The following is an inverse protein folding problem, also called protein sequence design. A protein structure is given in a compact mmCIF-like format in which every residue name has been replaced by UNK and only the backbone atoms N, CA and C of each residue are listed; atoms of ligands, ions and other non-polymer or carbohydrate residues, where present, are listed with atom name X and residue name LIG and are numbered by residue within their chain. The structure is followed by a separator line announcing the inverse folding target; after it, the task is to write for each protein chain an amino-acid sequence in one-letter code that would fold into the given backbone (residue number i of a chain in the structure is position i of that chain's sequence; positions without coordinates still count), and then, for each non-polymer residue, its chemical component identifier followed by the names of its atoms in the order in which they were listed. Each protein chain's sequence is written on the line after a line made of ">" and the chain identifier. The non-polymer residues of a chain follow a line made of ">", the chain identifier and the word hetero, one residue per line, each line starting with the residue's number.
data_IF_990098038498
#
_entry.id   IF_990098038498
#
_cell.length_a   1.000
_cell.length_b   1.000
_cell.length_c   1.000
_cell.angle_alpha   90.00
_cell.angle_beta   90.00
_cell.angle_gamma   90.00
#
_symmetry.space_group_name_H-M   'P 1'
#
loop_
_entity.id
_entity.type
_entity.pdbx_description
1 polymer ?
#
# COMPACT_ATOMS: atom_id res chain seq x y z
N UNK A 1 -14.03 48.02 -35.78
CA UNK A 1 -13.33 47.51 -36.50
C UNK A 1 -13.33 46.23 -36.65
N UNK A 2 -13.28 45.31 -38.01
CA UNK A 2 -13.96 44.14 -38.04
C UNK A 2 -12.28 43.52 -37.79
N UNK A 3 -12.86 42.16 -36.45
CA UNK A 3 -12.10 41.26 -36.37
C UNK A 3 -11.64 40.44 -37.42
N UNK A 4 -10.40 39.67 -37.49
CA UNK A 4 -9.94 38.93 -38.57
C UNK A 4 -11.07 37.76 -38.45
N UNK A 5 -11.48 37.42 -39.33
CA UNK A 5 -11.71 35.43 -39.78
C UNK A 5 -10.88 34.58 -38.80
N UNK A 6 -9.65 34.94 -39.19
CA UNK A 6 -8.38 33.97 -38.62
C UNK A 6 -8.24 34.05 -36.93
N UNK A 7 -8.89 35.49 -36.21
CA UNK A 7 -9.19 35.08 -34.85
C UNK A 7 -10.22 34.61 -34.24
N UNK A 8 -11.58 34.04 -35.18
CA UNK A 8 -12.58 33.43 -34.21
C UNK A 8 -13.04 32.20 -35.30
N UNK A 9 -12.03 31.15 -35.45
CA UNK A 9 -11.99 30.56 -35.80
C UNK A 9 -12.75 29.21 -34.80
N UNK A 10 -13.15 29.91 -33.75
CA UNK A 10 -13.88 29.40 -32.74
C UNK A 10 -14.98 30.40 -32.93
N UNK A 11 -16.36 30.76 -33.16
CA UNK A 11 -17.42 31.57 -33.18
C UNK A 11 -17.60 32.57 -32.02
N UNK A 12 -17.32 32.21 -30.85
CA UNK A 12 -17.03 33.02 -29.95
C UNK A 12 -15.58 32.84 -28.87
N UNK A 13 -15.61 34.37 -28.41
CA UNK A 13 -14.50 35.07 -27.78
C UNK A 13 -14.76 34.29 -26.06
N UNK A 14 -13.56 33.58 -25.75
CA UNK A 14 -13.61 33.04 -24.70
C UNK A 14 -13.80 33.79 -23.38
N UNK A 15 -14.79 34.53 -23.30
CA UNK A 15 -14.90 35.65 -21.80
C UNK A 15 -16.01 34.58 -20.65
N UNK A 16 -14.24 34.49 -19.80
CA UNK A 16 -15.32 34.30 -18.04
C UNK A 16 -15.86 35.28 -17.49
N UNK A 17 -16.98 35.33 -17.09
CA UNK A 17 -17.23 36.72 -16.35
C UNK A 17 -17.46 36.50 -14.63
N UNK A 18 -17.16 35.17 -14.23
CA UNK A 18 -16.73 34.74 -12.81
C UNK A 18 -15.03 33.97 -12.97
N UNK A 19 -14.63 34.91 -11.82
CA UNK A 19 -13.14 34.34 -10.98
C UNK A 19 -13.86 33.63 -9.89
N UNK A 20 -12.98 32.31 -9.95
CA UNK A 20 -13.57 30.81 -9.20
C UNK A 20 -12.52 31.39 -7.80
N UNK A 21 -13.40 31.51 -6.83
CA UNK A 21 -13.09 31.33 -5.42
C UNK A 21 -13.30 29.71 -5.26
N UNK A 22 -12.05 29.18 -5.29
CA UNK A 22 -11.33 27.77 -4.57
C UNK A 22 -11.62 27.55 -3.08
N UNK A 23 -11.30 28.66 -2.42
CA UNK A 23 -11.47 28.64 -1.28
C UNK A 23 -12.80 28.41 -0.05
N UNK A 24 -13.74 29.04 -0.70
CA UNK A 24 -14.79 28.71 -0.54
C UNK A 24 -15.77 27.61 -0.73
N UNK A 25 -15.07 26.36 -1.25
CA UNK A 25 -15.28 25.26 -1.58
C UNK A 25 -14.65 23.89 -0.95
N UNK A 26 -13.94 24.49 0.39
CA UNK A 26 -13.56 23.33 1.96
C UNK A 26 -14.42 24.12 2.91
N UNK A 27 -14.61 23.11 3.62
CA UNK A 27 -15.36 23.18 4.78
C UNK A 27 -14.19 23.43 6.04
N UNK A 28 -14.30 24.84 6.25
CA UNK A 28 -13.13 25.26 7.34
C UNK A 28 -13.65 24.96 8.29
N UNK A 29 -15.21 24.45 8.90
CA UNK A 29 -15.20 24.27 9.97
C UNK A 29 -15.58 22.49 10.48
N UNK A 30 -14.97 21.33 9.20
CA UNK A 30 -14.39 20.61 9.27
C UNK A 30 -13.53 19.71 10.45
N UNK A 31 -13.79 19.09 11.38
CA UNK A 31 -13.16 17.84 12.28
C UNK A 31 -12.50 16.93 11.57
N UNK A 32 -11.38 16.38 10.79
CA UNK A 32 -10.70 15.01 11.65
C UNK A 32 -11.36 14.09 12.52
N UNK A 33 -12.07 13.18 12.17
CA UNK A 33 -12.75 11.75 13.07
C UNK A 33 -11.13 11.33 13.09
N UNK A 34 -11.46 11.33 14.57
CA UNK A 34 -10.16 9.77 16.06
C UNK A 34 -10.48 8.68 15.01
N UNK A 35 -11.23 8.38 14.23
CA UNK A 35 -11.41 6.84 13.52
C UNK A 35 -10.10 6.29 13.35
N UNK A 36 -9.73 4.78 13.03
CA UNK A 36 -8.63 4.34 12.34
C UNK A 36 -8.90 4.51 11.19
N UNK A 37 -7.96 4.40 10.63
CA UNK A 37 -8.15 4.14 8.97
C UNK A 37 -8.62 3.22 7.97
N UNK A 38 -8.47 2.10 8.75
CA UNK A 38 -9.82 1.58 8.48
C UNK A 38 -10.94 1.32 8.56
N UNK A 39 -11.52 1.99 9.13
CA UNK A 39 -12.63 2.88 9.34
C UNK A 39 -13.09 4.22 9.17
N UNK A 40 -12.31 4.70 8.86
CA UNK A 40 -12.15 5.90 7.35
C UNK A 40 -12.33 5.19 6.19
N UNK A 41 -11.45 4.34 5.97
CA UNK A 41 -11.70 3.66 4.32
C UNK A 41 -13.33 3.41 4.43
N UNK A 42 -13.08 2.53 5.40
CA UNK A 42 -14.96 1.53 5.30
C UNK A 42 -15.85 2.52 5.28
N UNK A 43 -16.10 3.82 6.05
CA UNK A 43 -17.16 4.80 6.24
C UNK A 43 -16.83 5.64 4.89
N UNK A 44 -15.96 5.86 3.93
CA UNK A 44 -15.78 6.40 2.48
C UNK A 44 -15.99 5.57 1.80
N UNK A 45 -16.09 3.58 1.74
CA UNK A 45 -16.50 2.93 0.43
C UNK A 45 -18.10 3.18 0.69
N UNK A 46 -18.68 2.90 1.91
CA UNK A 46 -19.91 2.83 2.66
C UNK A 46 -20.63 4.23 1.59
N UNK A 47 -20.19 5.15 1.78
CA UNK A 47 -20.68 6.33 1.34
C UNK A 47 -20.49 6.53 -0.12
N UNK A 48 -19.83 6.18 -0.77
CA UNK A 48 -19.77 5.57 -2.18
C UNK A 48 -20.44 4.56 -3.01
N UNK A 49 -20.57 3.79 -2.48
CA UNK A 49 -21.55 2.73 -2.50
C UNK A 49 -22.92 3.43 -2.94
N UNK A 50 -23.33 3.97 -1.77
CA UNK A 50 -24.86 4.07 -1.57
C UNK A 50 -25.05 4.78 -2.95
N UNK A 51 -24.28 5.87 -3.26
CA UNK A 51 -24.28 6.84 -4.59
C UNK A 51 -24.32 5.56 -5.97
N UNK A 52 -24.25 4.59 -5.92
CA UNK A 52 -24.50 3.93 -7.57
C UNK A 52 -25.32 3.09 -7.09
N UNK A 53 -25.65 2.70 -5.90
CA UNK A 53 -26.87 1.49 -5.45
C UNK A 53 -28.02 2.06 -5.43
N UNK A 54 -28.40 3.30 -4.83
CA UNK A 54 -30.01 4.46 -4.57
C UNK A 54 -29.97 5.07 -6.21
N UNK A 55 -28.80 5.31 -7.28
CA UNK A 55 -28.92 5.99 -8.19
C UNK A 55 -29.92 4.60 -9.59
N UNK A 56 -29.18 3.37 -9.34
CA UNK A 56 -29.42 2.27 -10.13
C UNK A 56 -31.27 1.70 -9.59
N UNK A 57 -31.35 1.82 -7.84
CA UNK A 57 -32.46 1.45 -7.13
C UNK A 57 -33.57 2.77 -7.84
N UNK A 58 -32.94 3.86 -8.46
CA UNK A 58 -34.46 5.03 -8.89
C UNK A 58 -34.25 4.80 -10.68
N UNK A 59 -33.36 3.81 -11.14
CA UNK A 59 -33.42 3.49 -12.84
C UNK A 59 -32.32 4.74 -13.35
N UNK A 60 -31.48 5.44 -12.61
CA UNK A 60 -31.10 6.51 -12.74
C UNK A 60 -29.31 6.31 -13.25
N UNK A 61 -29.03 5.21 -13.08
CA UNK A 61 -27.50 4.60 -13.05
C UNK A 61 -27.08 4.95 -14.86
N UNK A 62 -26.13 6.00 -14.57
CA UNK A 62 -25.45 6.47 -15.54
C UNK A 62 -23.67 5.71 -15.97
N UNK A 63 -23.25 5.08 -16.95
CA UNK A 63 -21.66 4.66 -16.74
C UNK A 63 -20.79 6.05 -16.45
N UNK A 64 -21.34 7.42 -16.54
CA UNK A 64 -20.12 8.19 -16.70
C UNK A 64 -20.11 8.40 -14.50
N UNK A 65 -21.40 8.04 -13.77
CA UNK A 65 -21.42 7.76 -12.24
C UNK A 65 -20.65 6.54 -12.00
N UNK A 66 -20.69 5.64 -13.04
CA UNK A 66 -19.67 4.27 -12.75
C UNK A 66 -18.09 4.40 -12.70
N UNK A 67 -18.01 5.29 -13.49
CA UNK A 67 -16.58 5.67 -13.86
C UNK A 67 -16.10 6.82 -12.57
N UNK A 68 -16.97 8.27 -12.20
CA UNK A 68 -16.56 8.87 -11.11
C UNK A 68 -17.29 8.08 -9.61
N UNK A 69 -17.50 7.10 -9.14
CA UNK A 69 -17.71 6.36 -8.17
C UNK A 69 -16.72 5.43 -8.12
N UNK A 70 -16.05 4.76 -8.88
CA UNK A 70 -14.97 4.04 -9.08
C UNK A 70 -13.99 4.82 -8.81
N UNK A 71 -13.54 5.95 -9.35
CA UNK A 71 -12.42 6.68 -8.99
C UNK A 71 -12.40 7.00 -7.73
N UNK A 72 -13.55 7.09 -7.06
CA UNK A 72 -13.81 7.40 -5.43
C UNK A 72 -13.30 6.36 -5.16
N UNK A 73 -13.68 5.36 -5.27
CA UNK A 73 -13.31 3.42 -4.48
C UNK A 73 -11.49 3.63 -4.51
N UNK A 74 -10.83 3.97 -5.49
CA UNK A 74 -9.35 3.94 -5.65
C UNK A 74 -8.81 5.15 -4.66
N UNK A 75 -9.66 6.01 -4.20
CA UNK A 75 -9.14 7.29 -3.70
C UNK A 75 -9.03 7.31 -2.06
N UNK A 76 -10.19 6.31 -1.76
CA UNK A 76 -10.63 5.55 -0.58
C UNK A 76 -9.57 4.93 -0.03
N UNK A 77 -8.98 3.77 -1.28
CA UNK A 77 -7.42 2.47 -0.78
C UNK A 77 -6.25 3.66 -0.53
N UNK A 78 -6.29 4.74 -1.18
CA UNK A 78 -4.90 5.92 -1.48
C UNK A 78 -5.30 6.70 -0.23
N UNK A 79 -6.27 6.84 0.42
CA UNK A 79 -6.50 7.36 1.17
C UNK A 79 -6.04 6.67 2.88
N UNK A 80 -6.76 5.58 3.04
CA UNK A 80 -6.08 4.46 3.90
C UNK A 80 -4.73 4.63 4.10
N UNK A 81 -3.89 4.14 2.74
CA UNK A 81 -2.80 4.12 3.19
C UNK A 81 -1.88 5.44 3.50
N UNK A 82 -2.29 6.96 2.77
CA UNK A 82 -1.71 7.84 3.39
C UNK A 82 -2.17 8.11 5.37
N UNK A 83 -3.64 8.03 5.47
CA UNK A 83 -3.38 8.13 6.48
C UNK A 83 -2.76 6.91 7.74
N UNK A 84 -2.32 5.64 7.41
CA UNK A 84 -1.49 4.55 8.19
C UNK A 84 -0.54 5.04 8.52
N UNK A 85 -0.07 5.43 6.90
CA UNK A 85 1.82 5.65 7.08
C UNK A 85 1.99 6.92 7.66
N UNK A 86 1.21 8.14 7.87
CA UNK A 86 0.88 9.43 8.31
C UNK A 86 1.14 9.19 10.14
N UNK A 87 0.30 7.99 10.61
CA UNK A 87 -0.14 7.97 12.24
C UNK A 87 0.67 6.86 12.29
N UNK A 88 1.83 6.04 11.75
CA UNK A 88 2.45 5.04 12.07
C UNK A 88 3.88 6.20 12.29
N UNK A 89 4.17 7.30 11.88
CA UNK A 89 5.54 7.66 11.64
C UNK A 89 5.22 8.76 13.13
N UNK A 90 4.03 9.24 13.76
CA UNK A 90 3.89 9.84 15.03
C UNK A 90 3.93 8.48 15.97
N UNK A 91 3.75 7.61 16.29
CA UNK A 91 4.07 6.36 17.05
C UNK A 91 4.74 5.51 16.96
N UNK A 92 5.35 4.77 16.11
CA UNK A 92 6.61 4.65 16.28
C UNK A 92 7.76 4.30 15.78
N UNK A 93 8.91 4.44 16.38
CA UNK A 93 10.33 4.75 16.41
C UNK A 93 11.20 4.48 15.43
N UNK A 94 10.81 3.38 14.91
CA UNK A 94 11.26 2.77 13.61
C UNK A 94 10.58 3.77 12.30
N UNK A 95 9.24 3.86 12.24
CA UNK A 95 8.87 5.30 11.28
C UNK A 95 9.50 6.32 11.63
N UNK A 96 9.23 6.93 12.68
CA UNK A 96 9.76 8.24 13.01
C UNK A 96 11.36 8.43 12.63
N UNK A 97 11.88 7.73 13.01
CA UNK A 97 14.15 7.58 12.47
C UNK A 97 14.24 6.88 10.98
N UNK A 98 13.10 6.65 10.55
CA UNK A 98 13.20 6.95 8.36
C UNK A 98 12.54 8.19 8.33
N UNK A 99 11.52 8.37 8.41
CA UNK A 99 10.94 10.12 8.38
C UNK A 99 12.10 11.06 8.65
N UNK A 100 12.59 10.73 9.20
CA UNK A 100 13.67 11.60 9.95
C UNK A 100 14.89 12.07 8.81
N UNK A 101 14.73 10.98 7.76
CA UNK A 101 15.68 11.10 6.57
C UNK A 101 15.26 11.50 5.49
N UNK A 102 14.13 11.93 5.38
CA UNK A 102 12.78 12.12 4.18
C UNK A 102 12.92 13.92 4.39
N UNK A 103 13.09 14.13 3.04
CA UNK A 103 12.94 15.83 2.77
C UNK A 103 11.05 15.58 2.55
N UNK A 104 10.56 16.87 3.33
CA UNK A 104 9.34 18.04 2.97
C UNK A 104 9.54 19.34 2.45
N UNK A 105 8.38 19.76 1.86
CA UNK A 105 8.48 20.90 1.85
C UNK A 105 8.34 22.08 2.32
N UNK A 106 9.25 23.24 2.25
CA UNK A 106 9.55 24.55 3.52
C UNK A 106 7.85 24.50 3.40
N UNK A 107 7.15 25.14 2.62
CA UNK A 107 5.67 25.36 2.93
C UNK A 107 4.61 24.58 4.05
N UNK A 108 5.13 23.02 3.89
CA UNK A 108 4.40 21.97 4.75
C UNK A 108 4.87 22.45 6.52
N UNK A 109 6.56 22.41 6.07
CA UNK A 109 6.58 23.00 7.53
C UNK A 109 7.29 24.12 8.26
N UNK A 110 6.60 24.68 7.40
CA UNK A 110 5.80 25.94 7.49
C UNK A 110 4.06 26.47 8.08
N UNK A 111 3.47 25.30 7.55
CA UNK A 111 2.09 25.32 7.72
C UNK A 111 1.05 24.61 8.17
N UNK A 112 1.70 23.15 8.28
CA UNK A 112 1.48 22.14 8.71
C UNK A 112 1.49 22.08 10.66
N UNK A 113 0.48 21.78 11.25
CA UNK A 113 0.89 21.30 12.49
C UNK A 113 1.63 20.05 12.61
N UNK A 114 2.51 19.57 13.66
CA UNK A 114 2.81 18.45 13.86
C UNK A 114 2.54 16.89 13.42
N UNK A 115 0.83 17.43 14.39
CA UNK A 115 0.47 15.81 13.79
C UNK A 115 -0.21 15.61 11.80
N UNK A 116 0.03 16.89 11.25
CA UNK A 116 -0.47 16.99 9.71
C UNK A 116 0.99 16.61 8.81
N UNK A 117 2.16 17.77 9.55
CA UNK A 117 3.34 17.75 9.26
C UNK A 117 3.88 16.08 8.38
N UNK A 118 3.63 14.76 8.72
CA UNK A 118 3.93 13.43 8.13
C UNK A 118 3.19 12.95 6.51
N UNK A 119 2.01 13.87 6.74
CA UNK A 119 1.61 13.94 5.08
C UNK A 119 2.07 14.46 4.38
N UNK A 120 3.19 15.42 4.25
CA UNK A 120 4.19 16.24 3.26
C UNK A 120 4.83 15.06 2.96
N UNK A 121 5.13 13.59 3.57
CA UNK A 121 6.38 12.60 3.42
C UNK A 121 5.52 12.03 2.35
N UNK A 122 3.88 11.91 1.84
CA UNK A 122 3.59 11.51 0.69
C UNK A 122 3.05 12.24 -0.38
N UNK A 123 3.22 13.84 -0.52
CA UNK A 123 3.06 14.44 -1.54
C UNK A 123 3.80 13.92 -2.97
N UNK A 124 3.43 14.20 -4.05
CA UNK A 124 3.92 13.41 -5.04
C UNK A 124 4.12 12.24 -4.83
N UNK A 125 4.08 11.18 -3.67
CA UNK A 125 3.46 9.61 -3.81
C UNK A 125 2.57 9.36 -4.32
N UNK A 126 2.69 7.72 -4.80
CA UNK A 126 1.37 7.21 -5.88
C UNK A 126 1.07 6.16 -5.01
N UNK A 127 0.35 5.99 -3.97
CA UNK A 127 -0.14 4.72 -3.61
C UNK A 127 -1.18 3.99 -4.58
N UNK A 128 -1.30 4.48 -5.54
CA UNK A 128 -2.19 3.34 -6.70
C UNK A 128 -1.50 2.59 -7.35
N UNK A 129 -0.90 2.21 -6.57
CA UNK A 129 0.03 0.79 -7.06
C UNK A 129 0.42 -0.59 -6.36
N UNK A 130 0.89 -1.44 -6.93
CA UNK A 130 1.24 -2.96 -5.92
C UNK A 130 2.80 -2.22 -5.83
N UNK A 131 3.57 -1.76 -6.38
CA UNK A 131 4.85 -1.25 -6.28
C UNK A 131 4.62 -0.17 -5.15
N UNK A 132 4.05 0.98 -5.38
CA UNK A 132 3.80 2.18 -4.60
C UNK A 132 3.83 1.59 -2.90
N UNK A 133 2.88 0.77 -2.91
CA UNK A 133 2.12 0.91 -1.46
C UNK A 133 3.41 -0.44 -0.98
N UNK A 134 3.91 -1.53 -1.91
CA UNK A 134 4.72 -2.38 -1.28
C UNK A 134 6.25 -1.70 -0.69
N UNK A 135 6.66 -0.54 -1.73
CA UNK A 135 7.88 0.64 -1.13
C UNK A 135 7.91 1.55 0.16
N UNK A 136 6.69 1.79 0.38
CA UNK A 136 6.12 2.34 1.59
C UNK A 136 6.26 1.76 2.51
N UNK A 137 5.85 0.48 2.53
CA UNK A 137 5.53 -0.39 3.67
C UNK A 137 6.43 -0.76 3.78
N UNK A 138 7.63 -1.34 2.95
CA UNK A 138 8.95 -1.57 3.48
C UNK A 138 10.20 -0.36 3.51
N UNK A 139 10.11 0.87 3.23
CA UNK A 139 11.10 1.79 3.40
C UNK A 139 10.69 2.88 4.37
N UNK A 140 9.72 3.22 4.58
CA UNK A 140 8.94 3.67 6.03
C UNK A 140 9.17 2.40 7.06
N UNK A 141 8.01 2.04 6.61
CA UNK A 141 7.45 0.73 7.41
C UNK A 141 7.93 -0.54 8.39
N UNK A 142 8.97 -0.58 7.45
CA UNK A 142 10.06 -2.11 7.65
C UNK A 142 9.14 -3.12 7.40
N UNK A 143 7.99 -3.23 7.09
CA UNK A 143 7.40 -4.12 6.70
C UNK A 143 8.16 -5.66 6.75
N UNK A 144 7.83 -6.44 6.76
CA UNK A 144 8.75 -7.64 6.69
C UNK A 144 8.11 -8.43 5.08
N UNK A 145 8.93 -9.22 4.08
CA UNK A 145 8.31 -9.43 3.34
C UNK A 145 7.90 -8.67 2.38
N UNK A 146 7.39 -7.69 2.58
CA UNK A 146 7.43 -6.54 0.91
C UNK A 146 8.82 -6.23 0.91
N UNK A 147 9.13 -5.74 -0.56
CA UNK A 147 10.71 -5.44 -0.89
C UNK A 147 10.63 -4.47 -1.56
N UNK A 148 11.75 -3.45 -1.38
CA UNK A 148 11.88 -2.24 -2.97
C UNK A 148 11.84 -2.70 -3.96
N UNK A 149 11.53 -3.55 -4.61
CA UNK A 149 11.01 -3.67 -5.72
C UNK A 149 9.47 -3.88 -6.49
N UNK A 150 8.69 -3.97 -5.14
CA UNK A 150 7.21 -4.34 -5.06
C UNK A 150 6.92 -5.75 -4.78
N UNK A 151 7.66 -6.66 -4.04
CA UNK A 151 6.67 -8.04 -4.10
C UNK A 151 6.25 -7.17 -3.02
N UNK A 152 5.33 -8.73 -2.43
CA UNK A 152 4.15 -8.39 -1.45
C UNK A 152 4.59 -9.94 -1.48
N UNK A 153 3.78 -10.39 0.26
CA UNK A 153 3.83 -11.57 0.74
C UNK A 153 2.80 -13.01 0.15
N UNK A 154 3.10 -13.86 -0.29
CA UNK A 154 2.34 -14.91 -1.12
C UNK A 154 0.57 -14.54 -1.04
N UNK A 155 0.45 -14.61 0.40
CA UNK A 155 -1.15 -14.39 1.07
C UNK A 155 -1.70 -13.58 0.19
N UNK A 156 -1.37 -12.23 0.21
CA UNK A 156 -1.72 -11.08 -0.10
C UNK A 156 -1.30 -10.89 -1.70
N UNK A 157 -0.82 -11.62 -2.75
CA UNK A 157 -0.43 -11.26 -3.67
C UNK A 157 -1.68 -11.76 -5.18
N UNK A 158 -2.54 -12.04 -4.59
CA UNK A 158 -3.83 -11.79 -5.06
C UNK A 158 -4.63 -10.82 -5.26
N UNK A 159 -4.76 -10.06 -3.88
CA UNK A 159 -5.39 -8.75 -3.85
C UNK A 159 -4.46 -7.66 -4.48
N UNK A 160 -3.36 -7.91 -4.28
CA UNK A 160 -2.04 -6.69 -4.93
C UNK A 160 -2.60 -6.45 -6.39
N UNK A 161 -2.29 -8.26 -6.71
CA UNK A 161 -2.54 -8.57 -8.57
C UNK A 161 -4.08 -7.76 -9.10
N UNK A 162 -4.78 -7.76 -7.98
CA UNK A 162 -6.55 -7.18 -8.17
C UNK A 162 -6.40 -5.79 -8.32
N UNK A 163 -6.11 -5.14 -7.20
CA UNK A 163 -5.47 -3.62 -7.18
C UNK A 163 -4.66 -3.39 -8.13
N UNK A 164 -3.54 -4.22 -8.42
CA UNK A 164 -2.71 -3.25 -9.49
C UNK A 164 -3.72 -3.13 -11.01
N UNK A 165 -4.65 -4.06 -11.29
CA UNK A 165 -5.14 -4.18 -12.41
C UNK A 165 -6.16 -3.25 -12.16
N UNK A 166 -6.96 -3.11 -11.15
CA UNK A 166 -8.12 -1.80 -10.64
C UNK A 166 -6.76 -0.76 -11.09
N UNK A 167 -6.06 -0.43 -10.43
CA UNK A 167 -5.34 1.23 -10.86
C UNK A 167 -4.99 1.36 -12.55
N UNK A 168 -4.21 0.76 -13.04
CA UNK A 168 -4.48 0.03 -14.57
C UNK A 168 -5.85 0.75 -15.16
N UNK A 169 -7.11 0.27 -14.80
CA UNK A 169 -8.34 0.56 -15.33
C UNK A 169 -8.54 1.95 -14.99
N UNK A 170 -8.03 2.05 -14.01
CA UNK A 170 -8.37 3.76 -13.19
C UNK A 170 -8.02 4.76 -14.18
N UNK A 171 -6.75 4.59 -14.69
CA UNK A 171 -5.83 5.50 -15.43
C UNK A 171 -6.39 5.97 -16.68
N UNK A 172 -7.37 4.84 -17.31
CA UNK A 172 -8.80 4.59 -18.44
C UNK A 172 -9.69 5.40 -17.80
N UNK A 173 -10.20 5.45 -16.82
CA UNK A 173 -11.60 6.14 -16.14
C UNK A 173 -11.28 7.49 -16.39
N UNK A 174 -10.30 7.71 -15.54
CA UNK A 174 -9.81 9.45 -15.49
C UNK A 174 -9.89 10.04 -16.65
N UNK A 175 -8.76 9.47 -17.65
CA UNK A 175 -7.85 10.20 -18.88
C UNK A 175 -9.19 9.88 -20.12
N UNK A 176 -9.00 10.66 -20.87
CA UNK A 176 -9.70 10.38 -22.40
C UNK A 176 -10.68 9.91 -22.19
N UNK A 177 -11.87 10.33 -21.45
CA UNK A 177 -13.00 9.66 -21.52
C UNK A 177 -13.59 8.35 -21.41
N UNK A 178 -12.64 7.09 -20.49
CA UNK A 178 -12.98 6.28 -20.40
C UNK A 178 -12.28 5.05 -21.12
N UNK A 179 -11.42 5.74 -22.12
CA UNK A 179 -10.84 4.83 -23.28
C UNK A 179 -9.80 3.84 -22.92
N UNK A 180 -9.65 2.85 -22.79
CA UNK A 180 -8.24 1.63 -23.06
C UNK A 180 -7.52 2.33 -24.01
N UNK A 181 -6.44 2.51 -23.18
CA UNK A 181 -5.37 2.72 -24.14
C UNK A 181 -4.59 1.97 -24.24
N UNK A 182 -3.74 1.86 -24.82
CA UNK A 182 -2.71 0.91 -25.37
C UNK A 182 -1.58 0.41 -24.62
N UNK A 183 -0.77 0.95 -23.65
CA UNK A 183 -0.16 0.86 -22.73
C UNK A 183 -0.48 0.05 -21.26
N UNK A 184 -2.07 0.36 -20.99
CA UNK A 184 -3.06 -0.15 -20.36
C UNK A 184 -3.37 -1.79 -20.59
N UNK A 185 -3.69 -1.75 -21.73
CA UNK A 185 -4.31 -2.84 -22.50
C UNK A 185 -3.29 -4.11 -22.37
N UNK A 186 -2.13 -3.32 -22.67
CA UNK A 186 -0.27 -4.18 -22.31
C UNK A 186 -0.53 -4.60 -20.73
N UNK A 187 -0.82 -3.90 -20.07
CA UNK A 187 -0.47 -4.21 -17.88
C UNK A 187 -1.64 -4.94 -18.05
N UNK A 188 -2.50 -5.04 -18.51
CA UNK A 188 -3.76 -5.79 -18.34
C UNK A 188 -3.93 -7.52 -19.34
N UNK A 189 -2.84 -7.45 -19.79
CA UNK A 189 -3.14 -8.57 -20.94
C UNK A 189 -3.45 -8.25 -22.42
N UNK A 190 -2.89 -7.99 -23.59
CA UNK A 190 -3.28 -7.12 -24.27
C UNK A 190 -3.98 -8.37 -25.08
N UNK A 191 -3.69 -9.54 -25.26
CA UNK A 191 -4.25 -10.20 -26.06
C UNK A 191 -5.87 -10.31 -25.69
N UNK A 192 -6.14 -10.12 -24.68
CA UNK A 192 -7.60 -10.32 -24.02
C UNK A 192 -8.17 -8.85 -24.06
N UNK A 193 -7.63 -7.77 -24.41
CA UNK A 193 -8.01 -6.56 -23.98
C UNK A 193 -8.01 -5.88 -25.42
N UNK A 194 -7.01 -6.60 -26.50
CA UNK A 194 -7.60 -6.12 -28.23
C UNK A 194 -8.32 -5.04 -28.74
N UNK A 195 -8.98 -6.13 -29.19
CA UNK A 195 -10.92 -5.69 -29.35
C UNK A 195 -11.15 -4.70 -28.47
N UNK A 196 -11.30 -4.08 -27.31
CA UNK A 196 -11.62 -3.18 -26.37
C UNK A 196 -10.45 -2.40 -25.77
N UNK A 197 -9.50 -1.99 -27.14
CA UNK A 197 -8.66 -0.80 -27.48
C UNK A 197 -9.94 0.17 -27.69
N UNK A 198 -9.66 1.42 -27.24
CA UNK A 198 -10.01 2.97 -27.96
C UNK A 198 -11.66 3.10 -27.60
N UNK A 199 -12.07 2.04 -27.18
CA UNK A 199 -13.83 1.62 -26.38
C UNK A 199 -13.46 2.28 -25.24
N UNK A 200 -14.99 2.56 -24.79
CA UNK A 200 -15.19 3.69 -23.17
C UNK A 200 -15.07 2.59 -21.80
N UNK A 201 -15.04 2.99 -21.17
CA UNK A 201 -15.17 2.14 -19.67
C UNK A 201 -16.77 2.47 -19.75
N UNK A 202 -17.55 0.99 -19.41
CA UNK A 202 -18.39 0.67 -19.20
C UNK A 202 -18.79 -0.17 -18.33
N UNK A 203 -18.82 0.45 -17.05
CA UNK A 203 -18.98 -0.56 -15.90
C UNK A 203 -20.33 -0.42 -15.08
N UNK A 204 -20.84 -1.60 -14.85
CA UNK A 204 -22.17 -1.91 -14.34
C UNK A 204 -22.08 -2.09 -12.77
N UNK A 205 -23.10 -2.53 -12.32
CA UNK A 205 -23.32 -2.56 -10.90
C UNK A 205 -22.81 -3.45 -10.25
N UNK A 206 -23.23 -5.02 -10.64
CA UNK A 206 -22.03 -5.63 -10.27
C UNK A 206 -20.33 -5.72 -10.11
N UNK A 207 -20.03 -5.33 -11.55
CA UNK A 207 -18.65 -4.71 -11.57
C UNK A 207 -18.10 -3.72 -10.66
N UNK A 208 -19.31 -3.19 -10.27
CA UNK A 208 -18.18 -1.96 -8.50
C UNK A 208 -18.73 -2.97 -7.37
N UNK A 209 -19.40 -3.78 -7.17
CA UNK A 209 -19.56 -4.27 -5.97
C UNK A 209 -18.66 -5.35 -5.89
N UNK A 210 -18.23 -5.94 -7.35
CA UNK A 210 -16.88 -7.03 -7.65
C UNK A 210 -15.56 -5.86 -7.03
N UNK A 211 -15.45 -4.95 -7.53
CA UNK A 211 -14.06 -4.13 -7.03
C UNK A 211 -14.54 -3.38 -6.19
N UNK A 212 -15.71 -3.16 -5.11
CA UNK A 212 -15.36 -2.87 -3.59
C UNK A 212 -15.24 -3.95 -3.10
N UNK A 213 -15.48 -5.05 -3.08
CA UNK A 213 -15.21 -6.44 -2.27
C UNK A 213 -13.83 -6.73 -2.82
N UNK A 214 -13.13 -6.55 -3.56
CA UNK A 214 -11.51 -6.70 -4.08
C UNK A 214 -11.02 -5.75 -3.08
N UNK A 215 -10.87 -4.17 -3.22
CA UNK A 215 -10.82 -3.22 -1.94
C UNK A 215 -10.53 -3.39 -0.88
N UNK A 216 -11.85 -4.00 -0.23
CA UNK A 216 -12.15 -3.95 0.95
C UNK A 216 -11.50 -5.19 1.84
N UNK A 217 -11.02 -6.22 0.67
CA UNK A 217 -10.07 -7.38 0.96
C UNK A 217 -8.77 -7.29 0.89
N UNK A 218 -7.97 -6.02 -0.05
CA UNK A 218 -7.26 -6.18 0.16
C UNK A 218 -6.96 -4.89 1.46
N UNK A 219 -7.79 -3.74 1.58
CA UNK A 219 -7.37 -2.93 2.27
C UNK A 219 -7.43 -3.90 4.06
N UNK A 220 -8.71 -4.82 4.32
CA UNK A 220 -8.44 -5.71 5.49
C UNK A 220 -7.40 -6.49 5.57
N UNK A 221 -6.82 -7.36 4.21
CA UNK A 221 -5.69 -8.22 4.32
C UNK A 221 -3.90 -7.30 4.78
N UNK A 222 -3.87 -6.38 4.38
CA UNK A 222 -2.95 -5.46 4.67
C UNK A 222 -2.89 -4.81 5.83
N UNK A 223 -4.08 -4.56 6.23
CA UNK A 223 -3.98 -3.93 7.48
C UNK A 223 -3.75 -4.91 9.21
N UNK A 224 -4.63 -6.26 8.58
CA UNK A 224 -3.97 -7.24 9.42
C UNK A 224 -2.55 -7.85 9.54
N UNK A 225 -2.02 -7.73 8.49
CA UNK A 225 -0.65 -7.85 8.35
C UNK A 225 0.60 -6.86 8.60
N UNK A 226 0.19 -5.87 8.47
CA UNK A 226 0.67 -5.00 9.05
C UNK A 226 1.12 -4.56 10.53
N UNK A 227 -0.09 -4.96 11.39
CA UNK A 227 -0.25 -4.79 12.58
C UNK A 227 0.17 -5.84 12.98
N UNK A 228 0.21 -6.79 12.37
CA UNK A 228 0.72 -8.07 13.24
C UNK A 228 2.56 -8.38 12.99
N UNK A 229 2.86 -7.84 11.90
CA UNK A 229 4.18 -7.57 11.53
C UNK A 229 4.91 -6.45 12.51
N UNK A 230 4.07 -5.23 12.66
CA UNK A 230 4.51 -4.06 13.29
C UNK A 230 4.86 -4.27 14.78
N UNK A 231 3.79 -5.15 15.50
CA UNK A 231 3.81 -5.58 16.63
C UNK A 231 4.65 -6.42 16.88
N UNK A 232 4.87 -7.45 16.36
CA UNK A 232 6.14 -8.54 16.51
C UNK A 232 7.36 -7.88 16.67
N UNK A 233 7.70 -7.50 15.56
CA UNK A 233 8.57 -6.28 15.09
C UNK A 233 9.35 -5.67 16.34
N UNK A 234 8.39 -4.95 17.12
CA UNK A 234 8.49 -4.02 18.38
C UNK A 234 9.20 -5.00 19.75
N UNK A 235 8.77 -5.95 19.56
CA UNK A 235 9.69 -7.22 20.65
C UNK A 235 11.00 -7.37 19.76
N UNK A 236 10.86 -8.15 18.36
CA UNK A 236 11.99 -8.75 17.62
C UNK A 236 13.51 -7.44 17.43
N UNK A 237 12.97 -6.42 17.05
CA UNK A 237 13.78 -5.35 16.95
C UNK A 237 14.56 -4.50 18.39
N UNK A 238 13.32 -4.45 18.98
CA UNK A 238 13.64 -3.59 20.25
C UNK A 238 14.48 -4.53 22.11
N UNK A 239 15.17 -3.80 22.20
CA UNK A 239 16.35 -4.41 23.54
C UNK A 239 16.38 -5.76 24.03
N UNK A 240 15.18 -6.81 23.61
CA UNK A 240 15.39 -7.69 24.00
C UNK A 240 15.55 -9.15 22.92
N UNK A 241 15.49 -8.15 21.82
CA UNK A 241 15.83 -9.00 20.49
C UNK A 241 16.82 -8.45 19.85
N UNK A 242 17.48 -7.27 20.22
CA UNK A 242 18.78 -6.59 19.51
C UNK A 242 18.77 -5.64 20.33
N UNK A 243 19.98 -6.51 21.26
CA UNK A 243 20.85 -5.39 22.31
C UNK A 243 21.74 -4.81 22.34
N UNK A 244 21.94 -4.87 20.80
CA UNK A 244 23.28 -4.31 20.68
C UNK A 244 23.47 -3.26 19.86
N UNK A 245 22.28 -3.13 18.85
CA UNK A 245 21.23 -2.66 17.73
C UNK A 245 19.96 -1.99 18.27
N UNK A 246 18.99 -1.82 19.09
CA UNK A 246 18.05 -1.64 19.13
C UNK A 246 17.10 -0.81 18.62
N UNK A 247 16.10 -0.94 17.71
CA UNK A 247 15.02 0.04 16.82
C UNK A 247 14.55 1.11 17.76
N UNK A 248 14.05 0.66 18.94
CA UNK A 248 13.04 1.01 20.33
C UNK A 248 13.94 0.79 21.44
N UNK A 249 13.97 2.28 21.91
CA UNK A 249 14.17 2.46 23.18
C UNK A 249 13.93 1.91 24.48
N UNK A 250 12.80 1.06 24.34
CA UNK A 250 11.93 0.04 25.26
C UNK A 250 11.72 -1.01 25.30
N UNK A 251 11.49 -1.69 26.21
CA UNK A 251 10.93 -3.57 26.26
C UNK A 251 9.48 -3.12 26.77
N UNK A 252 8.52 -4.42 26.14
CA UNK A 252 7.24 -4.98 27.08
C UNK A 252 7.51 -5.57 28.59
N UNK A 253 6.92 -5.19 29.35
CA UNK A 253 7.36 -5.40 30.85
C UNK A 253 6.35 -6.82 30.78
N UNK A 254 5.52 -6.91 29.68
CA UNK A 254 4.60 -8.05 29.42
C UNK A 254 3.60 -8.54 30.99
N UNK A 255 3.13 -7.18 31.30
CA UNK A 255 1.96 -6.74 31.89
C UNK A 255 1.24 -5.93 31.25
N UNK A 256 -0.35 -6.43 31.23
CA UNK A 256 -1.02 -5.32 30.55
C UNK A 256 -1.31 -3.91 31.29
N UNK A 257 -0.91 -4.13 32.44
CA UNK A 257 -1.34 -2.90 32.88
C UNK A 257 -0.28 -2.16 33.03
N UNK A 258 1.11 -1.98 32.85
CA UNK A 258 2.79 -1.95 32.35
C UNK A 258 2.27 -0.92 31.10
N UNK A 259 1.91 -2.10 30.04
CA UNK A 259 1.78 -2.24 28.79
C UNK A 259 1.05 -1.53 28.17
N UNK A 260 -0.41 -1.19 28.80
CA UNK A 260 -1.37 -0.64 27.90
C UNK A 260 -1.62 0.88 27.32
N UNK A 261 -0.55 1.30 27.67
CA UNK A 261 -0.03 3.11 27.23
C UNK A 261 0.69 2.92 25.75
N UNK A 262 1.25 2.43 25.41
CA UNK A 262 1.51 1.84 24.50
C UNK A 262 1.30 0.93 23.57
N UNK A 263 0.63 -0.32 24.25
CA UNK A 263 0.03 -1.35 23.05
C UNK A 263 -1.02 -0.57 22.72
N UNK A 264 -2.40 -0.03 23.24
CA UNK A 264 -3.52 0.43 22.63
C UNK A 264 -2.66 1.42 21.42
N UNK A 265 -1.81 2.31 21.19
CA UNK A 265 -1.52 3.47 20.28
C UNK A 265 -1.51 2.45 18.90
N UNK A 266 -1.28 1.11 19.18
CA UNK A 266 -0.71 0.61 17.73
C UNK A 266 -2.47 -0.30 17.88
N UNK A 267 -2.86 -0.90 18.70
CA UNK A 267 -4.26 -1.69 18.58
C UNK A 267 -5.40 -0.47 18.00
N UNK A 268 -5.68 0.99 18.33
CA UNK A 268 -6.59 1.76 18.34
C UNK A 268 -5.88 2.00 16.25
N UNK A 269 -4.82 1.81 16.47
CA UNK A 269 -4.43 2.40 15.22
C UNK A 269 -5.07 1.28 13.96
N UNK A 270 -4.60 -0.05 14.45
CA UNK A 270 -5.50 -0.96 13.35
C UNK A 270 -6.40 -1.55 13.49
N UNK A 271 -7.17 -1.34 14.57
CA UNK A 271 -8.49 -2.21 15.02
C UNK A 271 -9.94 -1.35 14.51
N UNK A 272 -10.77 -2.51 13.64
CA UNK A 272 -11.73 -1.93 13.19
C UNK A 272 -12.83 -1.81 14.46
N UNK A 273 -13.84 -0.79 14.64
CA UNK A 273 -14.98 -0.75 15.51
C UNK A 273 -16.65 -0.87 14.95
N UNK A 274 -16.38 -0.89 13.04
CA UNK A 274 -17.25 -0.87 11.98
C UNK A 274 -18.05 -2.33 12.33
N UNK A 275 -19.60 -2.54 12.76
CA UNK A 275 -20.04 -4.15 12.09
C UNK A 275 -19.90 -4.18 10.89
N UNK A 276 -20.22 -5.47 10.44
CA UNK A 276 -20.26 -6.86 11.45
C UNK A 276 -18.78 -7.23 12.06
N UNK A 277 -18.02 -6.84 10.81
CA UNK A 277 -16.03 -7.15 11.10
C UNK A 277 -15.08 -6.39 11.95
N UNK A 278 -15.90 -6.18 12.76
CA UNK A 278 -15.36 -5.53 14.74
C UNK A 278 -13.95 -6.51 15.06
N UNK A 279 -12.99 -5.71 15.59
CA UNK A 279 -11.73 -6.41 15.55
C UNK A 279 -12.05 -6.98 16.93
N UNK A 280 -11.08 -8.36 17.34
CA UNK A 280 -11.29 -8.99 18.31
C UNK A 280 -11.23 -7.79 19.75
N UNK A 281 -10.95 -8.04 20.93
CA UNK A 281 -10.38 -6.59 21.91
C UNK A 281 -9.27 -7.01 21.93
N UNK A 282 -8.75 -5.47 22.74
CA UNK A 282 -7.32 -5.35 23.06
C UNK A 282 -6.92 -6.03 24.12
N UNK A 283 -7.30 -6.56 25.06
CA UNK A 283 -7.40 -7.83 26.13
C UNK A 283 -6.92 -8.73 24.85
N UNK A 284 -7.88 -9.42 24.05
CA UNK A 284 -7.46 -10.63 23.47
C UNK A 284 -6.11 -10.64 22.44
N UNK A 285 -6.38 -9.85 21.69
CA UNK A 285 -4.96 -9.18 20.69
C UNK A 285 -3.32 -9.11 21.99
N UNK A 286 -3.82 -8.81 23.42
CA UNK A 286 -2.61 -8.81 23.67
C UNK A 286 -2.26 -10.20 24.26
N UNK A 287 -3.05 -10.96 24.50
CA UNK A 287 -2.56 -12.21 24.84
C UNK A 287 -1.88 -12.71 24.55
N UNK A 288 -2.58 -12.96 22.98
CA UNK A 288 -1.73 -13.68 21.37
C UNK A 288 -0.20 -13.09 21.55
N UNK A 289 -0.17 -11.98 21.19
CA UNK A 289 1.29 -11.15 21.49
C UNK A 289 2.37 -11.91 22.69
N UNK A 290 1.79 -11.87 23.76
CA UNK A 290 2.13 -12.59 24.43
C UNK A 290 2.80 -14.07 24.97
N UNK A 291 1.72 -14.54 24.37
CA UNK A 291 2.35 -16.14 23.84
C UNK A 291 3.18 -16.45 22.23
N UNK A 292 3.12 -15.46 21.29
CA UNK A 292 4.16 -14.92 20.20
C UNK A 292 5.68 -14.63 21.07
N UNK A 293 5.60 -13.69 22.00
CA UNK A 293 7.12 -13.17 22.69
C UNK A 293 7.17 -14.88 23.68
N UNK A 294 6.50 -15.07 24.05
CA UNK A 294 6.70 -16.41 24.93
C UNK A 294 7.70 -17.66 23.93
N UNK A 295 7.30 -17.80 22.69
CA UNK A 295 7.81 -18.71 21.98
C UNK A 295 9.14 -18.28 21.23
N UNK A 296 9.17 -16.73 21.24
CA UNK A 296 10.47 -16.48 20.47
C UNK A 296 11.90 -16.54 21.60
N UNK A 297 11.77 -16.23 23.20
CA UNK A 297 12.28 -16.08 23.79
C UNK A 297 12.66 -17.93 24.02
N UNK A 298 11.73 -18.86 23.97
CA UNK A 298 12.05 -20.13 24.11
C UNK A 298 13.03 -20.51 22.87
N UNK A 299 12.75 -20.27 21.73
CA UNK A 299 13.11 -20.12 20.40
C UNK A 299 15.03 -19.85 20.30
N UNK A 300 15.08 -18.69 21.12
CA UNK A 300 16.53 -18.21 21.29
C UNK A 300 17.41 -18.69 22.53
N UNK A 301 16.66 -19.35 23.40
CA UNK A 301 17.22 -20.17 24.62
C UNK A 301 17.49 -21.20 24.10
N UNK A 302 16.30 -22.25 23.19
CA UNK A 302 17.46 -23.13 22.39
C UNK A 302 18.09 -23.35 21.91
N UNK A 303 18.46 -22.35 20.71
CA UNK A 303 19.62 -21.93 20.15
C UNK A 303 20.82 -21.75 20.71
N UNK A 304 20.83 -20.62 22.03
CA UNK A 304 22.04 -20.57 23.07
C UNK A 304 22.44 -21.99 23.51
N UNK A 305 21.56 -22.60 24.12
CA UNK A 305 21.89 -24.04 24.44
C UNK A 305 22.66 -24.77 23.31
N UNK A 306 22.19 -24.79 22.55
CA UNK A 306 23.02 -25.70 21.21
C UNK A 306 24.14 -24.83 20.96
N UNK A 307 24.86 -23.98 20.81
CA UNK A 307 25.74 -22.98 20.41
C UNK A 307 26.82 -23.56 21.62
N UNK A 308 26.25 -23.33 23.07
CA UNK A 308 27.18 -23.98 24.04
C UNK A 308 27.72 -25.57 24.00
N UNK A 309 27.01 -26.28 23.97
CA UNK A 309 27.31 -27.90 23.69
C UNK A 309 27.79 -27.79 22.35
N UNK A 310 27.81 -27.16 21.72
CA UNK A 310 28.82 -27.58 20.08
C UNK A 310 30.22 -26.52 20.57
N UNK A 311 30.36 -25.71 21.35
CA UNK A 311 31.81 -25.21 22.02
C UNK A 311 32.69 -25.66 23.15
N UNK A 312 31.61 -26.65 24.16
CA UNK A 312 32.59 -27.27 24.71
C UNK A 312 33.30 -28.75 23.98
N UNK A 313 32.96 -28.77 22.84
CA UNK A 313 33.59 -30.25 22.07
C UNK A 313 34.81 -30.10 21.91
N UNK A 314 35.36 -28.94 22.18
CA UNK A 314 36.50 -28.19 20.98
C UNK A 314 37.71 -28.15 21.81
N UNK A 315 38.05 -28.42 23.26
CA UNK A 315 38.90 -28.38 24.36
C UNK A 315 39.86 -29.52 24.48
N UNK A 316 40.35 -30.30 23.65
CA UNK A 316 40.84 -31.54 24.12
C UNK A 316 42.08 -32.05 23.08
N UNK A 317 42.89 -30.71 22.73
CA UNK A 317 44.44 -31.06 21.80
C UNK A 317 44.95 -29.86 21.82
N UNK A 318 46.77 -30.80 21.79
CA UNK A 318 48.45 -30.09 21.85
C UNK A 318 48.13 -28.89 22.15
N UNK A 319 48.91 -28.56 23.18
CA UNK A 319 49.86 -27.39 23.31
C UNK A 319 50.97 -27.57 23.04
N UNK A 320 51.71 -26.55 22.28
CA UNK A 320 53.62 -26.41 21.61
C UNK A 320 53.09 -24.89 21.75
N UNK A 321 54.81 -24.87 22.12
CA UNK A 321 55.82 -23.36 22.16
C UNK A 321 56.28 -22.86 20.88
N UNK A 322 56.28 -21.98 20.46
CA UNK A 322 57.71 -21.31 20.19
C UNK A 322 57.53 -19.42 20.28
N UNK A 323 58.05 -18.61 21.27
CA UNK A 323 59.23 -17.46 20.59
C UNK A 323 58.70 -16.51 20.11
N UNK A 324 58.50 -15.45 20.86
CA UNK A 324 59.00 -13.78 20.28
C UNK A 324 59.40 -13.62 19.12
N UNK A 325 59.36 -12.64 18.42
CA UNK A 325 60.09 -11.65 17.87
C UNK A 325 59.76 -10.27 17.62
N UNK A 326 60.30 -8.90 17.90
CA UNK A 326 59.88 -7.69 18.03
C UNK A 326 59.51 -6.66 16.57
N UNK A 327 59.10 -5.81 16.80
CA UNK A 327 58.22 -4.55 15.73
C UNK A 327 59.70 -3.98 15.09
N UNK A 328 59.65 -3.16 13.98
CA UNK A 328 58.93 -1.56 14.56
C UNK A 328 58.02 -1.17 13.50
N UNK A 329 57.66 0.31 13.92
CA UNK A 329 56.65 1.05 13.10
C UNK A 329 56.91 2.17 12.03
N UNK A 330 55.99 2.80 11.34
CA UNK A 330 55.00 3.82 10.77
C UNK A 330 53.99 3.84 9.77
N UNK A 331 53.67 4.57 10.11
CA UNK A 331 53.71 6.22 10.39
C UNK A 331 53.05 6.80 8.80
N UNK A 332 52.58 7.66 8.30
CA UNK A 332 51.84 8.44 7.53
C UNK A 332 50.91 7.83 6.49
N UNK A 333 50.16 8.26 5.74
CA UNK A 333 49.03 9.43 5.93
C UNK A 333 48.51 9.90 4.57
N UNK A 334 47.67 11.43 4.15
CA UNK A 334 47.33 11.58 3.17
C UNK A 334 45.94 11.57 3.17
N UNK A 335 45.09 12.75 1.96
CA UNK A 335 44.11 12.98 1.89
C UNK A 335 43.58 13.06 0.43
N UNK A 336 42.86 12.39 0.05
CA UNK A 336 42.64 13.30 -1.49
C UNK A 336 40.90 12.34 -1.81
N UNK A 337 39.68 12.93 -1.47
CA UNK A 337 39.04 13.63 -2.76
C UNK A 337 39.34 13.62 -3.77
N UNK A 338 38.25 13.16 -4.79
CA UNK A 338 37.78 13.29 -6.13
C UNK A 338 36.66 12.94 -6.34
N UNK A 339 35.54 14.32 -6.60
CA UNK A 339 34.42 13.68 -7.45
C UNK A 339 34.69 13.69 -8.95
N UNK A 340 33.48 12.77 -9.66
CA UNK A 340 33.41 12.70 -11.09
C UNK A 340 32.01 12.67 -11.04
N UNK A 341 31.61 13.62 -11.87
CA UNK A 341 30.15 13.84 -12.24
C UNK A 341 29.63 13.29 -13.51
N UNK A 342 28.29 13.08 -14.16
CA UNK A 342 27.54 12.90 -15.01
C UNK A 342 27.91 12.17 -16.20
N UNK A 343 27.57 11.58 -16.67
CA UNK A 343 27.61 11.65 -18.03
C UNK A 343 26.08 10.72 -18.64
N UNK A 344 25.13 11.24 -19.52
CA UNK A 344 23.97 11.05 -20.11
C UNK A 344 24.17 10.91 -21.06
N UNK A 345 23.65 9.55 -22.00
CA UNK A 345 23.42 9.78 -23.33
C UNK A 345 22.13 8.23 -23.77
N UNK A 346 21.39 8.87 -24.48
CA UNK A 346 20.01 8.15 -24.99
C UNK A 346 20.60 8.03 -26.79
N UNK A 347 20.41 7.51 -27.38
CA UNK A 347 18.98 7.41 -28.81
C UNK A 347 18.27 6.30 -28.81
N UNK A 348 17.30 6.61 -29.31
CA UNK A 348 16.83 7.37 -30.73
C UNK A 348 16.79 6.81 -32.00
N UNK A 349 16.01 5.72 -32.00
CA UNK A 349 15.14 5.60 -33.02
C UNK A 349 15.93 4.97 -34.61
N UNK A 350 14.83 3.84 -35.08
CA UNK A 350 14.75 3.68 -36.38
C UNK A 350 13.35 2.26 -36.43
N UNK A 351 12.61 2.66 -37.33
CA UNK A 351 12.52 2.09 -38.47
C UNK A 351 13.13 0.94 -38.98
N UNK A 352 11.83 -0.51 -39.94
CA UNK A 352 10.93 -0.36 -40.83
C UNK A 352 10.24 -1.33 -40.56
N UNK A 353 9.28 -1.80 -41.51
CA UNK A 353 8.87 -2.35 -42.81
C UNK A 353 7.34 -3.41 -42.46
N UNK A 354 7.32 -3.20 -43.91
CA UNK A 354 5.83 -3.84 -43.91
C UNK A 354 5.91 -5.71 -43.92
N UNK A 355 5.14 -6.43 -44.16
CA UNK A 355 3.99 -6.86 -45.33
C UNK A 355 2.59 -7.89 -44.73
N UNK A 356 1.57 -7.59 -45.54
CA UNK A 356 0.61 -7.93 -46.34
C UNK A 356 0.47 -10.01 -45.65
N UNK A 357 -0.39 -10.63 -45.70
CA UNK A 357 -1.81 -10.55 -46.94
C UNK A 357 -3.13 -11.04 -46.37
N UNK A 358 -3.91 -10.90 -46.23
CA UNK A 358 -5.42 -11.37 -46.61
C UNK A 358 -6.16 -12.53 -45.85
N UNK A 359 -7.28 -12.43 -45.77
CA UNK A 359 -8.76 -12.75 -44.75
C UNK A 359 -8.89 -13.98 -46.12
N UNK A 360 -9.67 -14.97 -46.11
CA UNK A 360 -11.08 -14.96 -45.36
C UNK A 360 -11.67 -15.98 -44.33
N UNK A 361 -12.92 -15.47 -44.04
CA UNK A 361 -14.44 -16.90 -44.42
C UNK A 361 -14.76 -16.57 -43.04
N UNK A 362 -16.42 -16.88 -43.01
CA UNK A 362 -17.15 -16.94 -41.48
C UNK A 362 -17.57 -18.26 -41.09
N UNK A 363 -18.15 -18.14 -39.60
CA UNK A 363 -18.89 -19.25 -39.72
C UNK A 363 -19.77 -18.49 -38.45
N UNK A 364 -21.46 -18.94 -38.61
CA UNK A 364 -23.03 -18.47 -37.93
C UNK A 364 -22.82 -19.73 -37.05
N UNK A 365 -22.86 -19.52 -35.23
CA UNK A 365 -23.74 -20.16 -34.82
C UNK A 365 -24.79 -19.56 -33.47
N UNK A 366 -25.83 -20.12 -33.74
CA UNK A 366 -26.61 -20.00 -33.01
C UNK A 366 -26.78 -19.32 -31.48
N UNK A 367 -27.53 -18.67 -30.98
CA UNK A 367 -27.84 -17.95 -29.62
C UNK A 367 -28.65 -19.11 -28.68
N UNK A 368 -28.50 -19.75 -27.70
CA UNK A 368 -29.06 -20.10 -26.68
C UNK A 368 -29.51 -19.76 -25.57
N UNK A 369 -30.59 -20.15 -25.11
CA UNK A 369 -30.95 -19.34 -23.71
C UNK A 369 -30.07 -19.36 -22.40
N UNK A 370 -30.58 -17.97 -21.27
CA UNK A 370 -30.04 -17.79 -20.12
C UNK A 370 -31.10 -18.19 -19.25
N UNK A 371 -30.66 -18.57 -18.38
CA UNK A 371 -32.09 -18.73 -17.43
C UNK A 371 -31.09 -18.85 -15.67
N UNK A 372 -31.51 -18.33 -14.77
CA UNK A 372 -30.58 -17.71 -13.60
C UNK A 372 -30.53 -19.25 -12.67
N UNK A 373 -28.99 -18.63 -12.58
CA UNK A 373 -28.30 -19.23 -11.15
C UNK A 373 -28.59 -19.01 -9.51
N UNK A 374 -28.53 -19.67 -8.41
CA UNK A 374 -28.96 -18.72 -7.54
C UNK A 374 -27.33 -18.38 -6.54
N UNK A 375 -28.02 -17.77 -5.94
CA UNK A 375 -26.49 -16.73 -4.77
C UNK A 375 -25.51 -17.87 -3.89
N UNK A 376 -23.80 -17.53 -4.56
CA UNK A 376 -23.29 -18.13 -3.79
C UNK A 376 -22.31 -17.23 -2.93
N UNK A 377 -22.14 -15.87 -2.74
CA UNK A 377 -21.25 -15.19 -2.12
C UNK A 377 -21.10 -15.58 -0.82
N UNK A 378 -21.66 -15.33 0.13
CA UNK A 378 -21.03 -15.48 1.57
C UNK A 378 -20.26 -17.08 1.87
N UNK A 379 -19.97 -17.75 1.10
CA UNK A 379 -18.71 -18.82 1.15
C UNK A 379 -17.60 -18.52 1.14
N UNK A 380 -16.88 -17.32 0.49
CA UNK A 380 -15.14 -17.35 0.36
C UNK A 380 -15.02 -16.33 1.45
N UNK A 381 -15.25 -14.96 2.17
CA UNK A 381 -14.47 -14.96 2.97
C UNK A 381 -14.47 -15.41 4.40
N UNK A 382 -15.62 -16.35 4.79
CA UNK A 382 -15.17 -17.25 6.25
C UNK A 382 -14.15 -18.28 5.78
N UNK A 383 -13.79 -18.64 4.68
CA UNK A 383 -12.52 -19.51 4.57
C UNK A 383 -11.24 -18.51 4.72
N UNK A 384 -11.31 -17.22 3.73
CA UNK A 384 -10.16 -16.67 4.33
C UNK A 384 -9.45 -16.18 6.13
N UNK A 385 -11.02 -16.04 6.48
CA UNK A 385 -10.50 -15.76 8.03
C UNK A 385 -10.52 -16.93 8.76
N UNK A 386 -10.98 -18.37 8.62
CA UNK A 386 -10.58 -19.94 9.28
C UNK A 386 -9.01 -20.17 8.27
N UNK A 387 -8.56 -19.98 7.64
CA UNK A 387 -7.04 -20.10 7.25
C UNK A 387 -5.91 -18.92 8.07
N UNK A 388 -6.75 -17.51 7.96
CA UNK A 388 -6.00 -16.99 8.99
C UNK A 388 -5.91 -17.13 11.03
N UNK A 389 -7.28 -17.57 11.30
CA UNK A 389 -7.27 -17.95 12.60
C UNK A 389 -6.40 -19.13 12.75
N UNK A 390 -6.14 -20.36 11.43
CA UNK A 390 -5.52 -21.63 11.84
C UNK A 390 -4.38 -21.22 11.40
N UNK A 391 -3.53 -19.90 10.41
CA UNK A 391 -1.81 -19.76 10.48
C UNK A 391 -1.94 -19.11 11.57
N UNK A 392 -2.85 -18.00 12.30
CA UNK A 392 -2.21 -17.81 13.92
C UNK A 392 -2.28 -19.30 15.02
N UNK A 393 -2.17 -19.98 14.83
CA UNK A 393 -2.27 -21.36 15.14
C UNK A 393 -0.42 -21.98 15.05
N UNK A 394 0.29 -21.71 14.08
CA UNK A 394 1.34 -22.28 13.69
C UNK A 394 2.55 -21.33 13.34
#
# INVERSE_FOLDING_TARGET
>A
MSASILETITPSAAHSTARLDTASWFDATFQASEQSPIDEFLENLYGINKLYLQANGRGEYAPMLGSLVYLGMVSAVEGYFRSLLRRLVLIDELCQSRAEQRTVSYGAAVHHTRELLPEALFEGISLASKRGVAIELKTLCGVTQMTKDGDVPHHLDLLFRNFESICQVRHCGIHRFGKLGSQQALRLGIDAHRDVMEKPLKLSVPQLEDIAEALEALVRGVNSYCFLDIIKRTHLDGPAGKPDDPSYSWSWQRDLASDRIVFSRYYDLFASIKKPNQSPSLEDVYAEFLTFIAEQDAKAAAKGRSKSASNSGAQGGAATSRLFHSAPSHVSGVVATSSTSMKVSNPTTTTTTTTTTASPSARQVAAQHASPAPAKAMGSLARIWTSFLAWLKN
#
